data_IF_801792602724
#
_entry.id   IF_801792602724
#
_cell.length_a   1.000
_cell.length_b   1.000
_cell.length_c   1.000
_cell.angle_alpha   90.00
_cell.angle_beta   90.00
_cell.angle_gamma   90.00
#
_symmetry.space_group_name_H-M   'P 1'
#
loop_
_entity.id
_entity.type
_entity.pdbx_description
1 polymer ?
#
# COMPACT_ATOMS: atom_id res chain seq x y z
N UNK A 1 -31.07 -14.93 -28.89
CA UNK A 1 -30.42 -14.37 -28.07
C UNK A 1 -28.66 -14.48 -28.13
N UNK A 2 -27.89 -14.35 -29.16
CA UNK A 2 -26.86 -15.09 -29.50
C UNK A 2 -25.46 -15.36 -28.31
N UNK A 3 -25.10 -16.13 -28.45
CA UNK A 3 -23.90 -16.63 -27.63
C UNK A 3 -22.73 -15.26 -27.68
N UNK A 4 -22.43 -14.81 -28.57
CA UNK A 4 -22.04 -13.31 -28.69
C UNK A 4 -22.35 -12.35 -28.07
N UNK A 5 -23.64 -12.36 -26.99
CA UNK A 5 -23.67 -10.83 -26.71
C UNK A 5 -23.68 -11.44 -25.17
N UNK A 6 -23.80 -12.76 -24.72
CA UNK A 6 -23.27 -13.67 -23.27
C UNK A 6 -21.68 -13.23 -23.49
N UNK A 7 -21.14 -13.82 -24.67
CA UNK A 7 -19.16 -13.72 -24.75
C UNK A 7 -19.12 -12.39 -24.26
N UNK A 8 -19.65 -11.16 -24.74
CA UNK A 8 -19.41 -9.98 -23.88
C UNK A 8 -19.36 -9.53 -22.54
N UNK A 9 -18.53 -10.39 -21.71
CA UNK A 9 -18.64 -10.69 -20.83
C UNK A 9 -18.36 -9.38 -20.20
N UNK A 10 -19.10 -8.67 -19.75
CA UNK A 10 -19.16 -7.03 -19.04
C UNK A 10 -17.62 -6.17 -19.13
N UNK A 11 -17.25 -5.42 -20.15
CA UNK A 11 -15.99 -5.01 -19.90
C UNK A 11 -15.72 -4.04 -18.85
N UNK A 12 -14.66 -4.61 -17.79
CA UNK A 12 -14.64 -3.91 -16.92
C UNK A 12 -13.98 -2.53 -17.09
N UNK A 13 -14.81 -0.76 -16.46
CA UNK A 13 -14.07 -0.04 -17.10
C UNK A 13 -12.85 0.46 -16.24
N UNK A 14 -12.17 1.47 -16.56
CA UNK A 14 -11.00 2.11 -15.69
C UNK A 14 -12.06 2.98 -15.07
N UNK A 15 -11.17 2.49 -13.34
CA UNK A 15 -12.11 3.40 -12.28
C UNK A 15 -12.06 4.88 -12.20
N UNK A 16 -13.12 5.38 -11.74
CA UNK A 16 -13.23 7.03 -11.68
C UNK A 16 -11.72 7.50 -11.60
N UNK A 17 -11.08 9.01 -11.70
CA UNK A 17 -10.28 9.39 -11.45
C UNK A 17 -8.88 8.46 -12.16
N UNK A 18 -9.01 7.76 -12.22
CA UNK A 18 -7.75 6.50 -12.59
C UNK A 18 -6.93 7.34 -14.23
N UNK A 19 -5.46 7.77 -13.85
CA UNK A 19 -4.81 7.88 -15.13
C UNK A 19 -4.20 6.64 -16.23
N UNK A 20 -5.55 6.92 -17.43
CA UNK A 20 -5.13 5.61 -18.44
C UNK A 20 -3.92 6.33 -19.70
N UNK A 21 -2.77 5.11 -20.22
CA UNK A 21 -2.09 5.65 -21.40
C UNK A 21 -1.73 4.14 -21.96
N UNK A 22 -1.66 4.11 -23.13
CA UNK A 22 -1.27 2.62 -23.64
C UNK A 22 -0.14 2.02 -23.40
N UNK A 23 0.90 2.67 -23.00
CA UNK A 23 1.81 2.03 -22.14
C UNK A 23 1.49 1.27 -20.41
N UNK A 24 0.62 2.19 -19.96
CA UNK A 24 0.38 1.46 -18.57
C UNK A 24 -1.02 0.26 -18.77
N UNK A 25 -1.69 0.50 -19.68
CA UNK A 25 -2.84 -0.22 -19.93
C UNK A 25 -1.81 -1.63 -20.17
N UNK A 26 -0.13 -1.50 -21.33
CA UNK A 26 0.25 -2.59 -21.46
C UNK A 26 0.72 -3.32 -20.41
N UNK A 27 1.40 -2.24 -19.48
CA UNK A 27 2.01 -3.31 -18.61
C UNK A 27 1.21 -3.58 -17.27
N UNK A 28 0.35 -3.15 -17.28
CA UNK A 28 -0.88 -3.75 -16.42
C UNK A 28 -1.25 -5.49 -16.65
N UNK A 29 -1.65 -5.29 -18.14
CA UNK A 29 -1.91 -6.68 -18.71
C UNK A 29 -0.67 -7.71 -18.78
N UNK A 30 0.66 -7.16 -18.50
CA UNK A 30 1.99 -7.48 -18.78
C UNK A 30 1.80 -8.32 -17.11
N UNK A 31 1.47 -7.85 -15.84
CA UNK A 31 1.64 -8.47 -14.88
C UNK A 31 0.31 -9.44 -14.61
N UNK A 32 -0.99 -9.27 -15.43
CA UNK A 32 -1.88 -10.21 -15.35
C UNK A 32 -2.31 -10.53 -13.61
N UNK A 33 -2.44 -11.77 -13.64
CA UNK A 33 -3.10 -11.96 -12.03
C UNK A 33 -1.76 -12.72 -11.44
N UNK A 34 -0.96 -12.98 -12.11
CA UNK A 34 -0.07 -13.84 -11.57
C UNK A 34 0.24 -13.80 -9.74
N UNK A 35 0.57 -15.18 -9.09
CA UNK A 35 0.60 -14.92 -7.97
C UNK A 35 -0.53 -14.91 -6.80
N UNK A 36 -1.78 -14.64 -7.31
CA UNK A 36 -2.84 -14.06 -6.73
C UNK A 36 -3.22 -15.91 -6.33
N UNK A 37 -3.43 -15.84 -5.09
CA UNK A 37 -3.75 -17.59 -4.53
C UNK A 37 -4.22 -17.43 -2.89
N UNK A 38 -4.74 -18.75 -2.46
CA UNK A 38 -5.21 -18.35 -1.13
C UNK A 38 -4.36 -18.44 -0.06
N UNK A 39 -4.10 -17.59 0.70
CA UNK A 39 -3.69 -18.30 1.86
C UNK A 39 -3.89 -17.90 3.16
N UNK A 40 -3.42 -17.93 4.33
CA UNK A 40 -3.81 -18.23 5.86
C UNK A 40 -3.45 -16.74 6.27
N UNK A 41 -4.34 -15.88 6.73
CA UNK A 41 -4.21 -14.92 7.55
C UNK A 41 -4.76 -14.96 9.42
N UNK A 42 -3.92 -14.66 9.91
CA UNK A 42 -4.07 -14.73 11.67
C UNK A 42 -4.62 -13.38 11.66
N UNK A 43 -5.38 -13.22 11.87
CA UNK A 43 -6.23 -11.87 12.41
C UNK A 43 -7.16 -12.36 13.81
N UNK A 44 -6.84 -10.90 15.04
CA UNK A 44 -7.19 -11.15 16.22
C UNK A 44 -7.34 -12.32 16.81
N UNK A 45 -6.27 -13.59 16.57
CA UNK A 45 -5.77 -14.81 16.92
C UNK A 45 -6.64 -15.91 16.57
N UNK A 46 -7.26 -15.34 15.31
CA UNK A 46 -8.34 -16.28 14.50
C UNK A 46 -7.53 -16.57 12.88
N UNK A 47 -7.15 -17.50 12.50
CA UNK A 47 -6.70 -17.88 11.75
C UNK A 47 -7.37 -18.07 10.69
N UNK A 48 -7.59 -17.36 9.45
CA UNK A 48 -8.95 -17.50 8.33
C UNK A 48 -8.36 -17.63 7.24
N UNK A 49 -8.84 -17.99 5.99
CA UNK A 49 -8.67 -18.34 4.61
C UNK A 49 -8.40 -16.66 4.08
N UNK A 50 -7.95 -16.54 2.71
CA UNK A 50 -7.67 -15.38 2.30
C UNK A 50 -7.82 -15.16 0.65
N UNK A 51 -8.10 -14.63 -0.01
CA UNK A 51 -7.66 -14.24 -1.04
C UNK A 51 -6.33 -13.31 -1.35
N UNK A 52 -5.30 -13.91 -1.34
CA UNK A 52 -4.10 -12.78 -2.07
C UNK A 52 -4.00 -11.96 -2.69
N UNK A 53 -3.91 -10.17 -2.79
CA UNK A 53 -3.62 -9.27 -3.88
C UNK A 53 -2.42 -9.29 -3.90
N UNK A 54 -1.34 -9.98 -4.25
CA UNK A 54 0.25 -9.74 -3.98
C UNK A 54 0.72 -8.51 -4.83
N UNK A 55 1.47 -7.70 -3.87
CA UNK A 55 2.25 -6.53 -3.65
C UNK A 55 3.71 -7.13 -3.84
N UNK A 56 4.25 -6.08 -4.35
CA UNK A 56 5.76 -6.37 -4.22
C UNK A 56 6.51 -5.71 -3.17
N UNK A 57 7.53 -6.16 -2.72
CA UNK A 57 8.22 -6.33 -1.33
C UNK A 57 9.30 -4.94 -1.66
N UNK A 58 8.83 -4.29 -0.85
CA UNK A 58 10.22 -3.10 -0.45
C UNK A 58 11.34 -3.29 -0.84
N UNK A 59 12.14 -2.58 -2.03
CA UNK A 59 13.26 -3.40 -2.09
C UNK A 59 14.45 -3.14 -1.22
N UNK A 60 15.15 -3.61 -1.04
CA UNK A 60 16.10 -3.92 -0.01
C UNK A 60 16.95 -2.96 0.06
N UNK A 61 17.16 -2.13 -1.18
CA UNK A 61 18.51 -0.89 -1.73
C UNK A 61 17.88 -0.31 -1.05
N UNK A 62 16.68 0.02 -0.44
CA UNK A 62 15.71 1.14 0.00
C UNK A 62 16.46 1.39 1.61
N UNK A 63 16.52 0.35 2.25
CA UNK A 63 16.46 0.09 3.52
C UNK A 63 18.39 0.33 3.91
N UNK A 64 18.77 0.01 2.33
CA UNK A 64 21.03 -0.05 2.60
C UNK A 64 20.84 1.59 2.43
N UNK A 65 19.97 2.11 1.26
CA UNK A 65 20.25 3.65 1.15
C UNK A 65 19.71 4.29 2.33
N UNK A 66 18.94 4.29 3.53
CA UNK A 66 18.81 4.70 4.27
C UNK A 66 19.99 4.64 5.66
N UNK A 67 19.89 3.35 5.93
CA UNK A 67 21.12 2.97 7.03
C UNK A 67 22.57 3.96 6.38
N UNK A 68 22.97 3.84 5.04
CA UNK A 68 23.91 4.78 4.85
C UNK A 68 23.80 6.61 5.39
N UNK A 69 22.25 6.78 5.11
CA UNK A 69 22.30 8.35 5.18
C UNK A 69 22.23 8.01 6.87
N UNK A 70 21.66 7.20 7.19
CA UNK A 70 21.34 7.68 8.86
C UNK A 70 23.33 7.61 9.55
N UNK A 71 24.11 6.58 9.06
CA UNK A 71 25.45 6.44 9.35
C UNK A 71 25.88 7.97 9.15
N UNK A 72 25.92 8.54 8.14
CA UNK A 72 26.40 9.85 7.57
C UNK A 72 26.22 11.02 8.37
N UNK A 73 24.62 11.12 8.80
CA UNK A 73 24.16 11.79 9.45
C UNK A 73 24.88 11.57 11.08
N UNK A 74 24.77 10.39 11.72
CA UNK A 74 25.48 10.13 12.61
C UNK A 74 26.80 10.38 12.77
N UNK A 75 27.52 9.87 11.52
CA UNK A 75 29.04 10.47 11.94
C UNK A 75 28.93 12.17 12.17
N UNK A 76 28.54 12.56 10.94
CA UNK A 76 28.47 14.51 11.36
C UNK A 76 28.15 15.13 12.39
N UNK A 77 27.01 14.58 13.26
CA UNK A 77 26.86 15.05 14.38
C UNK A 77 28.09 14.31 15.56
N UNK A 78 28.80 13.15 15.55
CA UNK A 78 29.48 13.50 16.28
C UNK A 78 30.98 14.19 16.26
N UNK A 79 31.33 14.99 14.52
CA UNK A 79 32.00 16.03 14.29
C UNK A 79 31.74 17.44 15.00
N UNK A 80 30.25 17.86 14.84
CA UNK A 80 30.06 18.79 15.32
C UNK A 80 29.51 18.53 16.51
N UNK A 81 29.84 17.63 17.48
CA UNK A 81 29.86 17.76 19.07
C UNK A 81 31.10 17.81 19.26
N UNK A 82 31.59 16.87 18.64
CA UNK A 82 33.06 17.23 19.76
C UNK A 82 33.80 19.00 19.14
N UNK A 83 33.70 18.93 17.87
CA UNK A 83 34.07 20.35 17.81
C UNK A 83 33.38 21.67 18.53
N UNK A 84 32.24 21.13 18.73
CA UNK A 84 31.53 22.73 20.11
C UNK A 84 31.65 21.84 21.46
N UNK A 85 32.15 21.01 21.89
CA UNK A 85 32.96 20.78 22.90
C UNK A 85 33.99 21.46 23.33
N UNK A 86 35.07 20.93 22.25
CA UNK A 86 36.30 21.47 22.28
C UNK A 86 36.57 23.40 22.08
N UNK A 87 35.87 23.91 21.28
CA UNK A 87 35.15 25.47 21.46
C UNK A 87 34.57 26.18 22.36
N UNK A 88 34.18 25.35 23.39
CA UNK A 88 32.92 25.62 24.18
C UNK A 88 31.76 26.44 23.69
N UNK A 89 31.53 25.87 22.68
CA UNK A 89 30.53 27.06 21.33
C UNK A 89 28.37 25.80 21.91
N UNK A 90 28.06 26.74 22.74
CA UNK A 90 26.63 26.13 23.26
C UNK A 90 25.75 26.43 21.99
N UNK A 91 26.72 27.46 20.58
CA UNK A 91 25.53 27.35 19.18
C UNK A 91 25.80 26.18 18.46
N UNK A 92 26.79 25.32 18.73
CA UNK A 92 26.40 23.53 17.99
C UNK A 92 25.31 22.74 18.58
N UNK A 93 25.21 23.11 20.08
CA UNK A 93 23.84 22.44 20.59
C UNK A 93 22.64 22.17 19.33
N UNK A 94 21.80 22.92 18.92
CA UNK A 94 21.02 23.09 17.88
C UNK A 94 21.46 21.41 16.55
N UNK A 95 22.50 22.29 16.40
CA UNK A 95 23.02 21.28 15.07
C UNK A 95 23.19 19.93 15.32
N UNK A 96 23.80 19.56 17.02
CA UNK A 96 23.91 18.58 16.92
C UNK A 96 22.29 17.71 17.21
N UNK A 97 21.41 18.61 17.53
CA UNK A 97 20.11 17.73 17.93
C UNK A 97 19.55 17.43 16.44
N UNK A 98 19.34 18.46 15.82
CA UNK A 98 18.68 18.37 14.45
C UNK A 98 19.49 16.98 13.59
N UNK A 99 20.80 16.62 13.46
CA UNK A 99 21.50 15.90 13.24
C UNK A 99 21.55 14.47 13.60
N UNK A 100 21.82 14.46 14.88
CA UNK A 100 21.27 13.54 15.58
C UNK A 100 19.82 12.65 15.67
N UNK A 101 18.30 13.62 15.56
CA UNK A 101 17.46 13.35 15.06
C UNK A 101 17.17 12.87 13.86
N UNK A 102 17.78 12.99 12.41
CA UNK A 102 17.56 12.94 11.28
C UNK A 102 18.31 11.46 11.43
N UNK A 103 19.72 11.42 11.99
CA UNK A 103 20.57 9.95 11.92
C UNK A 103 19.44 8.94 12.51
N UNK A 104 18.92 9.66 13.41
CA UNK A 104 17.82 8.24 14.33
C UNK A 104 16.52 8.00 13.10
N UNK A 105 15.74 8.99 12.88
CA UNK A 105 14.61 8.86 11.62
C UNK A 105 15.33 7.50 10.56
N UNK A 106 16.43 7.61 10.06
CA UNK A 106 17.32 7.35 9.01
C UNK A 106 17.76 6.29 9.56
N UNK A 107 18.25 5.90 10.60
CA UNK A 107 18.55 4.39 11.47
C UNK A 107 17.44 3.81 11.61
N UNK A 108 16.35 4.25 11.90
CA UNK A 108 14.97 3.46 12.27
C UNK A 108 14.11 3.06 10.98
N UNK A 109 14.29 3.69 9.80
CA UNK A 109 13.77 3.27 8.79
C UNK A 109 14.20 2.32 7.78
N UNK A 110 16.23 2.59 8.42
CA UNK A 110 17.04 1.41 8.24
C UNK A 110 16.72 -0.05 8.04
N UNK A 111 16.95 -0.27 9.57
CA UNK A 111 16.24 -1.16 10.49
C UNK A 111 14.98 -1.73 9.98
N UNK A 112 13.82 -0.94 10.00
CA UNK A 112 12.44 -1.39 9.13
C UNK A 112 12.46 -1.98 8.08
N UNK A 113 13.01 -1.30 7.00
CA UNK A 113 13.60 -2.11 5.67
C UNK A 113 14.68 -3.05 5.56
N UNK A 114 15.24 -3.68 6.27
CA UNK A 114 16.06 -4.39 6.62
C UNK A 114 15.49 -6.00 7.56
N UNK A 115 14.99 -5.42 8.18
CA UNK A 115 13.87 -6.42 8.99
C UNK A 115 12.93 -7.35 8.82
N UNK A 116 12.48 -6.90 7.39
CA UNK A 116 11.41 -7.13 6.57
C UNK A 116 11.19 -8.61 6.67
N UNK A 117 10.44 -9.49 6.98
CA UNK A 117 10.08 -11.07 6.88
C UNK A 117 10.24 -11.79 5.92
N UNK A 118 11.34 -12.19 5.54
CA UNK A 118 11.68 -12.96 4.48
C UNK A 118 10.45 -13.82 3.58
N UNK A 119 10.14 -14.27 4.23
CA UNK A 119 9.34 -15.16 3.67
C UNK A 119 7.28 -14.69 3.90
N UNK A 120 6.81 -13.26 4.32
CA UNK A 120 5.79 -12.83 4.05
C UNK A 120 5.90 -12.20 2.83
N UNK A 121 4.76 -12.60 1.82
CA UNK A 121 4.38 -11.85 1.00
C UNK A 121 3.89 -10.59 1.29
N UNK A 122 3.96 -9.62 0.79
CA UNK A 122 3.20 -7.92 1.16
C UNK A 122 1.99 -8.23 -0.09
N UNK A 123 0.84 -7.79 0.77
CA UNK A 123 -0.15 -7.43 -0.41
C UNK A 123 -1.53 -7.10 0.54
N UNK A 124 -2.79 -6.72 -0.12
CA UNK A 124 -4.22 -7.05 0.34
C UNK A 124 -4.31 -8.44 0.45
N UNK A 125 -5.10 -9.11 1.37
CA UNK A 125 -5.50 -9.99 1.77
C UNK A 125 -7.27 -9.79 2.11
N UNK A 126 -8.10 -9.92 1.07
CA UNK A 126 -9.63 -10.67 1.09
C UNK A 126 -9.74 -11.86 1.94
N UNK A 127 -10.69 -11.52 3.01
CA UNK A 127 -11.08 -12.52 3.76
C UNK A 127 -12.63 -12.38 3.98
N UNK A 128 -13.28 -13.59 4.18
CA UNK A 128 -14.79 -13.07 3.83
C UNK A 128 -15.37 -12.17 5.05
N UNK A 129 -14.57 -11.92 6.23
CA UNK A 129 -14.46 -11.00 7.10
C UNK A 129 -14.22 -9.50 6.94
N UNK A 130 -13.06 -9.48 6.48
CA UNK A 130 -12.24 -8.28 6.30
C UNK A 130 -11.42 -7.94 5.30
N UNK A 131 -10.94 -6.70 5.18
CA UNK A 131 -9.61 -6.67 4.14
C UNK A 131 -7.85 -6.86 5.08
N UNK A 132 -7.14 -7.64 4.63
CA UNK A 132 -6.33 -7.24 5.62
C UNK A 132 -4.90 -6.63 4.88
N UNK A 133 -4.39 -5.28 5.08
CA UNK A 133 -3.76 -4.88 4.32
C UNK A 133 -2.60 -5.18 4.96
N UNK A 134 -1.00 -5.67 4.63
CA UNK A 134 0.28 -5.96 4.96
C UNK A 134 1.00 -5.52 4.12
N UNK A 135 1.74 -4.15 4.33
CA UNK A 135 3.05 -3.64 3.67
C UNK A 135 4.41 -4.39 4.14
N UNK A 136 4.27 -5.49 4.48
CA UNK A 136 5.60 -5.97 4.68
C UNK A 136 6.94 -5.36 5.87
N UNK A 137 6.50 -4.66 6.23
CA UNK A 137 7.09 -4.07 7.28
C UNK A 137 6.48 -4.18 8.71
N UNK A 138 6.87 -5.20 9.25
CA UNK A 138 6.68 -5.53 10.61
C UNK A 138 6.66 -4.75 11.44
N UNK A 139 7.14 -3.51 11.61
CA UNK A 139 7.45 -2.80 12.57
C UNK A 139 5.55 -1.73 12.22
N UNK A 140 4.87 -2.15 11.34
CA UNK A 140 3.57 -1.63 11.04
C UNK A 140 2.62 -2.07 11.48
N UNK A 141 2.82 -3.39 11.74
CA UNK A 141 1.66 -4.20 12.19
C UNK A 141 0.86 -4.85 10.52
N UNK A 142 -0.27 -5.66 10.77
CA UNK A 142 -1.04 -5.80 9.80
C UNK A 142 -2.75 -4.92 10.22
N UNK A 143 -3.02 -4.13 8.99
CA UNK A 143 -3.93 -3.06 8.95
C UNK A 143 -5.33 -4.49 8.86
N UNK A 144 -6.19 -4.57 9.38
CA UNK A 144 -7.05 -4.80 8.89
C UNK A 144 -8.47 -4.61 9.42
N UNK A 145 -9.22 -4.47 8.39
CA UNK A 145 -10.42 -3.47 8.45
C UNK A 145 -11.49 -4.26 8.16
N UNK A 146 -12.67 -4.23 8.42
CA UNK A 146 -14.17 -5.29 8.38
C UNK A 146 -14.76 -4.67 7.16
N UNK A 147 -15.34 -5.04 6.27
CA UNK A 147 -15.99 -5.37 5.68
C UNK A 147 -17.45 -3.98 5.67
N UNK A 148 -17.71 -4.14 6.77
CA UNK A 148 -18.89 -3.06 7.19
C UNK A 148 -17.93 -1.34 7.83
N UNK A 149 -16.74 -1.31 7.85
CA UNK A 149 -16.13 -0.37 8.01
C UNK A 149 -15.79 0.55 6.67
N UNK A 150 -15.49 -0.32 5.51
CA UNK A 150 -15.14 0.43 4.41
C UNK A 150 -16.61 0.80 4.04
N UNK A 151 -15.84 2.20 3.37
CA UNK A 151 -17.58 2.86 3.04
C UNK A 151 -17.40 3.02 1.42
N UNK A 152 -16.07 3.27 1.01
CA UNK A 152 -16.00 2.83 -0.63
C UNK A 152 -14.43 2.25 -1.26
N UNK A 153 -14.37 2.28 -2.12
CA UNK A 153 -12.89 2.39 -3.00
C UNK A 153 -12.81 3.29 -3.67
N UNK A 154 -11.69 3.94 -3.71
CA UNK A 154 -11.28 5.35 -4.14
C UNK A 154 -9.77 4.69 -5.43
N UNK A 155 -10.34 5.21 -6.57
CA UNK A 155 -8.80 5.93 -7.12
C UNK A 155 -8.85 6.99 -7.76
N UNK A 156 -7.72 7.29 -7.10
CA UNK A 156 -6.75 8.77 -7.36
C UNK A 156 -5.53 8.86 -7.78
N UNK A 157 -5.34 10.29 -7.93
CA UNK A 157 -4.06 10.31 -8.72
C UNK A 157 -3.06 11.42 -7.58
N UNK A 158 -1.96 11.00 -7.42
CA UNK A 158 -1.02 12.07 -6.89
C UNK A 158 0.32 12.37 -7.73
N UNK A 159 0.75 13.68 -7.68
CA UNK A 159 1.32 14.15 -8.20
C UNK A 159 2.77 14.98 -6.85
N UNK A 160 3.87 13.95 -7.19
CA UNK A 160 4.66 14.48 -5.84
C UNK A 160 5.64 14.71 -6.62
N UNK A 161 6.86 15.02 -6.36
CA UNK A 161 8.03 16.20 -6.51
C UNK A 161 8.27 17.49 -6.62
N UNK A 162 9.56 18.18 -7.28
CA UNK A 162 9.89 19.28 -6.61
C UNK A 162 9.91 20.11 -8.38
N UNK A 163 8.89 21.03 -8.36
CA UNK A 163 8.35 21.32 -9.82
C UNK A 163 9.44 22.12 -10.46
N UNK A 164 10.44 22.33 -9.37
CA UNK A 164 11.89 23.19 -9.81
C UNK A 164 12.88 22.83 -10.95
N UNK A 165 12.82 21.20 -10.85
CA UNK A 165 13.75 20.63 -11.52
C UNK A 165 13.59 19.75 -12.25
N UNK A 166 12.32 19.11 -12.00
CA UNK A 166 11.59 17.46 -12.90
C UNK A 166 10.67 17.73 -13.09
N UNK A 167 9.72 17.63 -14.07
CA UNK A 167 8.21 17.66 -14.06
C UNK A 167 7.67 16.35 -13.11
N UNK A 168 6.86 16.75 -12.31
CA UNK A 168 6.05 16.17 -11.22
C UNK A 168 5.53 14.82 -12.03
N UNK A 169 5.86 13.73 -12.00
CA UNK A 169 5.55 12.13 -12.31
C UNK A 169 3.70 12.06 -11.86
N UNK A 170 3.02 11.93 -12.27
CA UNK A 170 1.97 11.47 -12.07
C UNK A 170 1.65 9.73 -11.47
N UNK A 171 1.06 9.64 -9.97
CA UNK A 171 1.25 8.38 -9.83
C UNK A 171 -0.51 7.67 -9.47
N UNK A 172 -1.36 6.54 -10.14
CA UNK A 172 -2.33 6.16 -9.64
C UNK A 172 -2.15 5.67 -8.35
N UNK A 173 -3.39 5.77 -7.68
CA UNK A 173 -3.32 5.62 -6.56
C UNK A 173 -4.60 4.86 -6.06
N UNK A 174 -4.82 3.25 -5.39
CA UNK A 174 -5.80 2.44 -5.26
C UNK A 174 -5.97 3.26 -3.62
N UNK A 175 -7.40 3.38 -2.78
CA UNK A 175 -7.66 4.13 -1.84
C UNK A 175 -8.54 3.06 -1.09
N UNK A 176 -8.75 2.42 0.16
CA UNK A 176 -9.60 2.13 0.93
C UNK A 176 -10.18 3.26 1.89
N UNK A 177 -11.12 3.92 1.82
CA UNK A 177 -11.89 4.81 2.87
C UNK A 177 -12.93 3.87 3.53
N UNK A 178 -12.77 4.80 4.63
CA UNK A 178 -13.63 4.07 5.92
C UNK A 178 -14.77 4.94 6.25
N UNK A 179 -15.77 4.61 7.16
CA UNK A 179 -16.43 5.60 7.59
C UNK A 179 -16.44 6.25 8.58
N UNK A 180 -15.24 5.28 10.27
CA UNK A 180 -14.51 6.47 10.58
C UNK A 180 -13.28 5.50 10.60
N UNK A 181 -11.95 6.20 10.03
CA UNK A 181 -10.96 6.35 9.31
C UNK A 181 -10.00 6.35 10.91
N UNK A 182 -10.43 7.25 11.71
CA UNK A 182 -9.40 7.08 12.72
C UNK A 182 -9.78 5.96 13.97
N UNK A 183 -11.18 5.45 14.24
CA UNK A 183 -11.45 4.31 15.04
C UNK A 183 -10.58 3.38 14.24
N UNK A 184 -10.75 3.12 12.87
CA UNK A 184 -10.16 1.57 12.60
C UNK A 184 -8.31 1.78 12.70
N UNK A 185 -7.83 2.83 12.04
CA UNK A 185 -6.33 3.12 12.60
C UNK A 185 -5.96 3.16 14.04
N UNK A 186 -6.99 3.63 14.80
CA UNK A 186 -6.40 3.53 16.39
C UNK A 186 -6.68 2.24 16.78
N UNK A 187 -7.51 1.81 16.87
CA UNK A 187 -7.86 -0.09 16.91
C UNK A 187 -6.52 -0.68 16.44
N UNK A 188 -6.14 -0.62 15.34
CA UNK A 188 -5.08 -1.36 14.73
C UNK A 188 -3.95 -0.79 15.06
N UNK A 189 -3.87 -0.08 16.14
CA UNK A 189 -2.21 0.34 16.99
C UNK A 189 -1.15 1.80 16.23
N UNK A 190 -2.45 2.21 14.93
CA UNK A 190 -1.50 3.15 14.32
C UNK A 190 -2.27 4.47 14.61
N UNK A 191 -1.39 4.55 15.86
CA UNK A 191 -2.18 6.30 16.63
C UNK A 191 -1.26 7.43 16.02
N UNK A 192 -0.07 7.02 15.14
CA UNK A 192 0.26 8.60 14.11
C UNK A 192 -0.39 8.66 13.21
N UNK A 193 -0.96 7.48 12.53
CA UNK A 193 -1.99 7.44 11.32
C UNK A 193 -2.97 8.41 11.79
N UNK A 194 -3.92 7.59 12.66
CA UNK A 194 -5.13 8.13 13.16
C UNK A 194 -4.98 9.36 13.32
N UNK A 195 -3.69 9.93 14.12
CA UNK A 195 -4.04 11.68 14.16
C UNK A 195 -3.69 12.41 12.63
N UNK A 196 -2.63 11.82 11.77
CA UNK A 196 -2.64 12.35 10.94
C UNK A 196 -3.95 12.50 9.73
N UNK A 197 -4.72 11.51 9.59
CA UNK A 197 -5.97 11.18 9.19
C UNK A 197 -6.91 12.20 9.57
N UNK A 198 -6.89 12.47 10.76
CA UNK A 198 -7.87 13.86 11.32
C UNK A 198 -7.32 14.87 11.13
N UNK A 199 -6.23 15.08 11.00
CA UNK A 199 -5.86 16.43 10.89
C UNK A 199 -6.09 17.10 9.74
N UNK A 200 -5.93 15.79 8.87
CA UNK A 200 -5.84 16.08 7.39
C UNK A 200 -7.31 15.66 6.61
N UNK A 201 -8.36 15.31 7.62
CA UNK A 201 -9.69 15.19 7.19
C UNK A 201 -10.04 13.65 6.26
N UNK A 202 -9.30 13.23 6.04
CA UNK A 202 -9.25 12.32 4.97
C UNK A 202 -9.58 10.61 5.96
N UNK A 203 -11.05 10.42 4.45
CA UNK A 203 -11.26 9.19 5.00
C UNK A 203 -10.37 8.00 4.75
N UNK A 204 -9.54 7.64 3.82
CA UNK A 204 -9.09 7.31 3.39
C UNK A 204 -7.82 6.25 4.72
N UNK A 205 -8.00 4.81 5.10
CA UNK A 205 -7.07 4.09 5.99
C UNK A 205 -6.30 3.14 4.99
N UNK A 206 -6.42 2.72 3.96
CA UNK A 206 -5.43 2.38 3.31
C UNK A 206 -5.13 2.97 1.75
N UNK A 207 -3.59 3.23 1.44
CA UNK A 207 -3.36 4.06 0.04
C UNK A 207 -2.05 2.99 -0.81
N UNK A 208 -2.53 2.41 -1.24
CA UNK A 208 -1.94 1.99 -2.41
C UNK A 208 -1.62 2.25 -3.80
N UNK A 209 0.28 2.84 -3.96
CA UNK A 209 0.03 3.14 -5.64
C UNK A 209 0.31 1.57 -6.34
N UNK A 210 0.03 1.98 -7.39
CA UNK A 210 -0.46 1.11 -8.74
C UNK A 210 0.82 0.44 -8.98
N UNK A 211 2.34 0.89 -8.63
CA UNK A 211 3.62 0.63 -9.04
C UNK A 211 3.66 -0.49 -8.24
N UNK A 212 3.08 -0.52 -6.70
CA UNK A 212 3.35 -1.55 -5.48
C UNK A 212 2.50 -2.84 -5.89
N UNK A 213 1.60 -2.72 -6.89
CA UNK A 213 0.84 -4.36 -6.91
C UNK A 213 1.83 -5.09 -8.12
N UNK A 214 1.93 -6.45 -7.48
CA UNK A 214 3.06 -7.28 -8.29
C UNK A 214 1.73 -8.12 -9.45
N UNK A 215 0.49 -7.91 -9.09
CA UNK A 215 -0.15 -8.02 -10.49
C UNK A 215 -1.34 -6.76 -11.25
N UNK A 216 -1.85 -6.90 -11.99
CA UNK A 216 -2.88 -5.84 -12.24
C UNK A 216 -3.53 -4.99 -11.44
N UNK A 217 -3.10 -3.65 -11.24
CA UNK A 217 -3.94 -2.97 -10.50
C UNK A 217 -5.74 -2.60 -10.02
N UNK A 218 -5.67 -2.91 -11.65
CA UNK A 218 -7.39 -2.83 -12.48
C UNK A 218 -8.22 -4.14 -11.54
N UNK A 219 -7.54 -4.99 -11.50
CA UNK A 219 -8.08 -6.44 -11.04
C UNK A 219 -8.29 -6.32 -9.23
N UNK A 220 -6.94 -5.89 -8.90
CA UNK A 220 -7.28 -5.36 -7.59
C UNK A 220 -8.28 -4.78 -6.87
N UNK A 221 -8.64 -2.91 -7.64
CA UNK A 221 -9.61 -2.67 -7.85
C UNK A 221 -11.28 -3.14 -7.43
N UNK A 222 -11.21 -3.77 -8.78
CA UNK A 222 -12.18 -5.10 -9.08
C UNK A 222 -12.74 -5.57 -8.24
N UNK A 223 -11.83 -6.71 -7.97
CA UNK A 223 -11.92 -7.41 -6.83
C UNK A 223 -13.06 -6.92 -5.41
N UNK A 224 -11.85 -5.90 -4.91
CA UNK A 224 -12.17 -5.43 -4.01
C UNK A 224 -13.63 -4.46 -3.74
N UNK A 225 -13.74 -4.00 -4.67
CA UNK A 225 -15.25 -3.44 -5.20
C UNK A 225 -16.25 -4.37 -5.19
N UNK A 226 -16.52 -5.41 -5.85
CA UNK A 226 -17.10 -6.13 -6.25
C UNK A 226 -17.36 -7.25 -4.71
N UNK A 227 -16.48 -7.60 -3.75
CA UNK A 227 -17.13 -8.45 -2.70
C UNK A 227 -17.40 -6.97 -1.22
N UNK A 228 -17.37 -5.89 -1.99
CA UNK A 228 -17.88 -4.62 -1.01
C UNK A 228 -19.12 -4.50 -1.58
N UNK A 229 -19.31 -4.50 -2.77
CA UNK A 229 -21.08 -4.74 -2.86
C UNK A 229 -21.22 -5.95 -3.23
N UNK A 230 -20.77 -6.89 -2.84
CA UNK A 230 -21.42 -8.38 -2.89
C UNK A 230 -21.39 -8.83 -1.41
N UNK A 231 -22.14 -8.54 -0.35
CA UNK A 231 -21.64 -9.54 0.85
C UNK A 231 -21.86 -10.74 0.76
N UNK A 232 -23.44 -11.55 -0.10
CA UNK A 232 -23.53 -12.52 0.09
C UNK A 232 -22.28 -13.56 -0.51
N UNK A 233 -21.45 -13.23 -1.14
CA UNK A 233 -20.61 -14.07 -2.19
C UNK A 233 -19.28 -14.14 -1.43
N UNK A 234 -19.03 -13.00 -0.59
CA UNK A 234 -17.48 -13.62 0.31
C UNK A 234 -17.25 -14.77 1.26
N UNK A 235 -17.74 -15.29 1.08
CA UNK A 235 -17.80 -16.61 1.69
C UNK A 235 -16.51 -17.54 0.82
N UNK A 236 -16.61 -17.41 -0.66
CA UNK A 236 -15.86 -18.12 -1.87
C UNK A 236 -14.48 -17.44 -1.29
N UNK A 237 -14.02 -16.17 -0.82
CA UNK A 237 -12.68 -15.98 -0.71
C UNK A 237 -11.86 -16.88 0.42
N UNK A 238 -13.10 -17.86 1.30
CA UNK A 238 -12.41 -18.70 1.81
C UNK A 238 -11.47 -20.07 0.85
N UNK A 239 -12.33 -20.00 0.07
CA UNK A 239 -12.09 -21.23 -1.32
C UNK A 239 -11.37 -20.88 -2.26
N UNK A 240 -11.31 -21.68 -3.69
CA UNK A 240 -10.50 -21.64 -4.70
C UNK A 240 -11.20 -20.72 -6.04
N UNK A 241 -12.46 -20.93 -5.37
CA UNK A 241 -13.61 -20.04 -6.12
C UNK A 241 -13.58 -18.46 -6.21
N UNK A 242 -13.31 -17.89 -5.00
CA UNK A 242 -12.58 -16.47 -4.88
C UNK A 242 -11.34 -16.66 -5.76
N UNK A 243 -10.41 -16.89 -5.68
CA UNK A 243 -9.29 -17.02 -6.88
C UNK A 243 -9.83 -16.85 -8.45
N UNK A 244 -10.49 -18.04 -8.47
CA UNK A 244 -10.84 -17.84 -9.67
C UNK A 244 -11.40 -16.83 -10.31
N UNK A 245 -12.90 -16.28 -9.15
CA UNK A 245 -13.13 -14.76 -9.82
C UNK A 245 -12.46 -13.77 -9.78
N UNK A 246 -11.35 -13.20 -8.86
CA UNK A 246 -10.12 -12.84 -9.01
C UNK A 246 -9.17 -12.78 -10.28
N UNK A 247 -9.36 -14.12 -10.99
CA UNK A 247 -8.51 -14.22 -12.34
C UNK A 247 -9.97 -13.71 -13.13
N UNK A 248 -10.97 -14.17 -13.08
CA UNK A 248 -11.76 -13.90 -14.03
C UNK A 248 -12.07 -12.31 -14.53
N UNK A 249 -11.36 -11.56 -13.60
CA UNK A 249 -11.64 -9.76 -13.40
C UNK A 249 -10.44 -9.41 -14.89
N UNK A 250 -9.66 -10.02 -14.86
CA UNK A 250 -8.63 -10.16 -15.85
C UNK A 250 -8.66 -9.52 -17.46
N UNK A 251 -9.51 -11.10 -17.52
CA UNK A 251 -9.80 -11.26 -18.63
C UNK A 251 -10.87 -10.15 -19.37
N UNK A 252 -11.48 -9.29 -18.65
CA UNK A 252 -12.68 -8.27 -18.27
C UNK A 252 -12.19 -7.05 -18.59
N UNK A 253 -10.82 -6.43 -18.37
CA UNK A 253 -10.50 -5.15 -17.89
C UNK A 253 -10.16 -4.90 -19.58
N UNK A 254 -11.09 -3.78 -20.03
CA UNK A 254 -10.79 -3.40 -21.36
C UNK A 254 -10.49 -1.86 -21.27
N UNK A 255 -9.44 -1.05 -21.83
CA UNK A 255 -8.94 0.42 -22.26
C UNK A 255 -10.26 0.60 -22.74
N UNK A 256 -10.81 2.08 -22.43
CA UNK A 256 -11.48 2.64 -22.54
C UNK A 256 -11.40 2.93 -24.22
N UNK A 257 -11.91 2.65 -25.09
CA UNK A 257 -11.92 3.23 -26.75
C UNK A 257 -12.73 4.50 -26.53
N UNK A 258 -11.61 5.52 -26.43
CA UNK A 258 -11.79 6.98 -26.57
C UNK A 258 -11.91 7.05 -28.49
#
# INVERSE_FOLDING_TARGET
MTDEQNARAAALPWPPGWRWTKRRARAYRARGTGQVRTVNVDVDGAREPAVLLPMRRTSRLQGIGFAVLGVLFAVMTGVVAVAGVLDREWTAVPGVLVLGALAGIFGTAAVAGLRGRKDAMPGLRLTPTRVVFDGGVPAHGQLAVSWNEIRDMRAFVVRYGMRRILPRPWHNWLGIDAHDPSTVLGGAGHAAAARITRAMNSDTVIAVPDKRFAMNPLVAFHAVDYYLNHPAVRGELATHDGVRRVAGFDDQVVPESR
#
